data_IF_156945411216
#
_entry.id   IF_156945411216
#
_cell.length_a   1.000
_cell.length_b   1.000
_cell.length_c   1.000
_cell.angle_alpha   90.00
_cell.angle_beta   90.00
_cell.angle_gamma   90.00
#
_symmetry.space_group_name_H-M   'P 1'
#
loop_
_entity.id
_entity.type
_entity.pdbx_description
1 polymer ?
#
# COMPACT_ATOMS: atom_id res chain seq x y z
N UNK A 1 -6.20 -14.71 13.40
CA UNK A 1 -5.31 -13.85 13.28
C UNK A 1 -4.36 -14.37 14.86
N UNK A 2 -2.88 -14.36 14.45
CA UNK A 2 -1.98 -14.68 15.19
C UNK A 2 -1.33 -13.74 16.03
N UNK A 3 -1.31 -11.93 15.60
CA UNK A 3 -0.97 -10.98 16.28
C UNK A 3 -1.78 -10.16 16.33
N UNK A 4 -1.52 -9.04 17.24
CA UNK A 4 -2.40 -8.07 17.41
C UNK A 4 -1.62 -6.59 15.97
N UNK A 5 -2.66 -6.08 16.16
CA UNK A 5 -2.15 -4.51 15.27
C UNK A 5 -2.97 -2.93 15.85
N UNK A 6 -1.93 -1.86 15.70
CA UNK A 6 -2.63 -0.79 15.92
C UNK A 6 -3.18 -0.52 14.87
N UNK A 7 -4.53 0.47 15.03
CA UNK A 7 -5.54 1.37 14.04
C UNK A 7 -4.84 1.15 12.88
N UNK A 8 -5.49 1.46 11.90
CA UNK A 8 -4.80 1.38 10.55
C UNK A 8 -4.02 3.11 10.41
N UNK A 9 -3.27 3.28 9.83
CA UNK A 9 -2.21 4.21 9.39
C UNK A 9 -1.63 4.80 8.17
N UNK A 10 -1.83 3.51 7.39
CA UNK A 10 -1.58 3.86 5.55
C UNK A 10 -1.95 2.87 4.37
N UNK A 11 -3.48 2.95 4.13
CA UNK A 11 -3.82 2.82 3.25
C UNK A 11 -3.06 2.14 1.95
N UNK A 12 -3.31 1.07 1.52
CA UNK A 12 -2.80 0.30 0.53
C UNK A 12 -3.34 -0.76 -0.73
N UNK A 13 -2.59 -1.07 -1.65
CA UNK A 13 -3.47 -1.59 -2.46
C UNK A 13 -2.23 -1.70 -3.50
N UNK A 14 -2.94 -2.25 -4.70
CA UNK A 14 -2.22 -2.91 -6.15
C UNK A 14 -1.41 -1.42 -6.84
N UNK A 15 -0.65 -1.14 -7.07
CA UNK A 15 -0.20 0.24 -7.87
C UNK A 15 0.93 -0.38 -9.19
N UNK A 16 -0.10 -0.05 -10.33
CA UNK A 16 0.44 -0.54 -11.43
C UNK A 16 1.20 0.58 -11.83
N UNK A 17 2.33 -0.07 -12.04
CA UNK A 17 4.16 1.21 -12.63
C UNK A 17 3.65 0.84 -14.43
N UNK A 18 3.62 1.84 -15.21
CA UNK A 18 3.61 1.72 -16.65
C UNK A 18 5.06 2.73 -17.43
N UNK A 19 5.23 2.74 -18.18
CA UNK A 19 5.84 3.95 -18.86
C UNK A 19 5.47 5.12 -19.15
N UNK A 20 6.30 6.06 -18.94
CA UNK A 20 5.56 7.99 -18.76
C UNK A 20 4.92 8.07 -19.80
N UNK A 21 4.79 7.00 -20.85
CA UNK A 21 4.62 7.73 -22.28
C UNK A 21 3.23 7.01 -22.24
N UNK A 22 3.17 5.70 -21.52
CA UNK A 22 2.03 4.88 -21.61
C UNK A 22 0.61 5.01 -20.91
N UNK A 23 -0.61 4.76 -20.89
CA UNK A 23 -2.07 4.96 -20.19
C UNK A 23 -2.73 3.75 -19.73
N UNK A 24 -3.07 3.65 -18.63
CA UNK A 24 -3.82 2.54 -18.09
C UNK A 24 -4.83 3.46 -17.17
N UNK A 25 -6.04 3.07 -17.43
CA UNK A 25 -7.20 3.12 -16.83
C UNK A 25 -7.81 2.48 -16.19
N UNK A 26 -7.89 1.34 -16.14
CA UNK A 26 -7.89 -0.10 -15.44
C UNK A 26 -7.67 -1.37 -15.48
N UNK A 27 -8.44 -2.47 -14.92
CA UNK A 27 -7.96 -3.56 -14.90
C UNK A 27 -8.20 -4.00 -16.78
N UNK A 28 -9.31 -3.51 -17.29
CA UNK A 28 -9.11 -3.89 -18.45
C UNK A 28 -8.17 -3.54 -20.15
N UNK A 29 -7.32 -2.70 -19.06
CA UNK A 29 -6.05 -2.21 -20.05
C UNK A 29 -5.02 -3.46 -20.28
N UNK A 30 -5.02 -4.57 -19.01
CA UNK A 30 -4.48 -5.65 -18.75
C UNK A 30 -4.75 -6.83 -19.94
N UNK A 31 -5.83 -6.74 -20.57
CA UNK A 31 -6.41 -8.07 -21.78
C UNK A 31 -5.11 -8.36 -22.66
N UNK A 32 -4.32 -9.41 -22.94
CA UNK A 32 -3.37 -9.71 -23.52
C UNK A 32 -2.19 -9.13 -23.44
N UNK A 33 -2.02 -8.52 -22.26
CA UNK A 33 -0.41 -7.68 -21.90
C UNK A 33 0.33 -8.50 -21.29
N UNK A 34 1.53 -8.92 -20.78
CA UNK A 34 2.48 -8.87 -19.61
C UNK A 34 2.32 -8.09 -18.40
N UNK A 35 1.81 -9.12 -17.40
CA UNK A 35 2.13 -8.29 -15.89
C UNK A 35 3.41 -8.57 -15.16
N UNK A 36 4.42 -7.90 -14.87
CA UNK A 36 5.80 -7.83 -14.57
C UNK A 36 5.72 -8.03 -12.72
N UNK A 37 6.13 -8.92 -12.14
CA UNK A 37 5.60 -9.08 -10.22
C UNK A 37 6.90 -9.87 -9.90
N UNK A 38 6.85 -9.11 -8.56
CA UNK A 38 7.83 -9.51 -7.74
C UNK A 38 7.08 -11.31 -7.13
N UNK A 39 7.58 -12.29 -7.10
CA UNK A 39 7.74 -13.84 -6.72
C UNK A 39 7.14 -13.84 -5.49
N UNK A 40 5.88 -14.37 -5.03
CA UNK A 40 6.38 -14.43 -3.74
C UNK A 40 5.70 -13.55 -2.91
N UNK A 41 5.23 -12.35 -3.06
CA UNK A 41 4.80 -11.02 -2.91
C UNK A 41 3.01 -11.34 -2.95
N UNK A 42 2.21 -10.27 -1.86
CA UNK A 42 1.16 -10.56 -2.06
C UNK A 42 0.39 -10.13 -2.80
N UNK A 43 1.19 -8.96 -3.99
CA UNK A 43 1.22 -8.63 -5.27
C UNK A 43 1.15 -10.03 -6.11
N UNK A 44 1.90 -10.70 -6.24
CA UNK A 44 2.04 -11.64 -7.36
C UNK A 44 0.57 -13.15 -6.69
N UNK A 45 0.46 -12.81 -5.34
CA UNK A 45 -1.08 -13.69 -5.07
C UNK A 45 -2.02 -12.81 -5.75
N UNK A 46 -2.25 -11.98 -5.85
CA UNK A 46 -3.28 -11.07 -6.65
C UNK A 46 -3.11 -11.37 -8.36
N UNK A 47 -1.96 -11.19 -8.13
CA UNK A 47 -1.96 -10.96 -10.02
C UNK A 47 -2.11 -12.53 -10.10
N UNK A 48 -1.88 -13.77 -10.02
CA UNK A 48 -2.44 -14.78 -10.44
C UNK A 48 -3.49 -15.67 -10.24
N UNK A 49 -4.18 -14.99 -9.09
CA UNK A 49 -5.62 -15.10 -8.55
C UNK A 49 -6.43 -14.29 -9.61
N UNK A 50 -6.28 -12.85 -10.51
CA UNK A 50 -6.57 -12.44 -11.35
C UNK A 50 -6.54 -12.39 -12.77
N UNK A 51 -5.31 -12.96 -13.03
CA UNK A 51 -4.77 -13.34 -14.49
C UNK A 51 -5.93 -13.82 -15.71
N UNK A 52 -6.90 -14.88 -15.07
CA UNK A 52 -7.59 -15.51 -15.91
C UNK A 52 -8.94 -14.27 -16.18
N UNK A 53 -9.16 -13.73 -14.90
CA UNK A 53 -9.95 -13.20 -15.10
C UNK A 53 -10.30 -11.82 -15.92
N UNK A 54 -8.91 -10.96 -15.63
CA UNK A 54 -8.65 -9.81 -16.87
C UNK A 54 -7.59 -10.11 -18.36
N UNK A 55 -7.56 -11.63 -18.48
CA UNK A 55 -6.77 -12.02 -19.23
C UNK A 55 -5.33 -11.36 -20.04
N UNK A 56 -4.71 -11.39 -18.95
CA UNK A 56 -3.08 -11.22 -18.82
C UNK A 56 -2.34 -12.50 -18.34
N UNK A 57 -0.94 -12.10 -18.88
CA UNK A 57 0.13 -13.32 -18.04
C UNK A 57 0.91 -12.62 -17.47
N UNK A 58 1.72 -13.69 -16.09
CA UNK A 58 2.18 -12.94 -15.33
C UNK A 58 3.64 -13.46 -15.77
N UNK A 59 4.27 -12.05 -15.30
CA UNK A 59 5.95 -12.79 -15.81
C UNK A 59 6.51 -12.37 -14.27
N UNK A 60 7.46 -13.34 -13.54
CA UNK A 60 7.60 -13.36 -11.88
C UNK A 60 9.30 -12.78 -12.32
N UNK A 61 9.60 -11.60 -11.28
CA UNK A 61 11.20 -11.68 -11.27
C UNK A 61 11.36 -11.40 -9.65
N UNK A 62 12.68 -11.70 -9.27
CA UNK A 62 13.05 -11.53 -7.81
C UNK A 62 13.46 -10.26 -7.33
N UNK A 63 13.29 -9.02 -8.01
CA UNK A 63 13.88 -8.02 -7.30
C UNK A 63 12.57 -7.08 -8.24
N UNK A 64 12.25 -5.63 -7.53
CA UNK A 64 11.19 -4.76 -7.68
C UNK A 64 12.14 -4.31 -9.08
N UNK A 65 13.30 -4.08 -8.70
CA UNK A 65 14.11 -2.95 -10.15
C UNK A 65 13.96 -3.78 -11.49
N UNK A 66 14.07 -5.63 -11.59
CA UNK A 66 13.84 -5.98 -12.66
C UNK A 66 12.62 -6.31 -13.18
N UNK A 67 11.36 -6.39 -12.17
CA UNK A 67 10.01 -6.13 -12.74
C UNK A 67 10.01 -4.52 -13.18
N UNK A 68 10.41 -3.25 -12.62
CA UNK A 68 10.48 -1.99 -13.41
C UNK A 68 11.24 -1.90 -15.23
N UNK A 69 12.38 -2.80 -14.89
CA UNK A 69 13.44 -2.89 -15.93
C UNK A 69 12.29 -3.93 -17.09
N UNK A 70 11.48 -4.87 -16.71
CA UNK A 70 10.60 -5.01 -17.75
C UNK A 70 9.62 -4.30 -18.51
N UNK A 71 9.11 -3.38 -17.66
CA UNK A 71 8.36 -2.42 -18.51
C UNK A 71 9.05 -1.12 -19.14
N UNK A 72 10.34 -0.84 -18.55
CA UNK A 72 11.08 0.21 -19.37
C UNK A 72 11.40 -0.32 -21.07
N UNK A 73 11.89 -1.96 -20.80
CA UNK A 73 12.13 -2.66 -22.03
C UNK A 73 11.25 -3.27 -23.04
N UNK A 74 9.79 -2.74 -22.20
CA UNK A 74 8.48 -3.45 -22.79
C UNK A 74 8.61 -4.95 -23.00
N UNK A 75 9.45 -5.33 -22.26
CA UNK A 75 9.01 -6.86 -21.97
C UNK A 75 7.21 -7.41 -21.47
N UNK A 76 7.51 -6.34 -20.30
CA UNK A 76 5.91 -5.89 -19.38
C UNK A 76 4.99 -5.03 -19.75
N UNK A 77 3.80 -4.68 -19.92
CA UNK A 77 2.95 -3.62 -20.34
C UNK A 77 3.08 -2.77 -18.62
N UNK A 78 2.76 -3.71 -17.89
CA UNK A 78 2.97 -3.22 -16.22
C UNK A 78 4.09 -4.15 -15.43
N UNK A 79 4.82 -3.16 -14.23
CA UNK A 79 5.24 -3.89 -13.26
C UNK A 79 3.72 -3.56 -11.92
N UNK A 80 3.49 -4.26 -11.11
CA UNK A 80 3.13 -4.58 -10.01
C UNK A 80 3.33 -4.79 -8.69
N UNK A 81 3.14 -4.11 -8.36
CA UNK A 81 3.45 -3.91 -6.85
C UNK A 81 2.55 -2.94 -5.49
N UNK A 82 2.81 -2.68 -4.44
CA UNK A 82 1.98 -1.99 -3.51
C UNK A 82 2.50 -0.79 -4.03
N UNK A 83 0.96 0.04 -3.93
CA UNK A 83 0.53 1.60 -4.19
C UNK A 83 2.17 2.78 -3.72
N UNK A 84 2.65 2.14 -2.27
CA UNK A 84 3.53 3.08 -1.79
C UNK A 84 4.85 2.56 -2.79
N UNK A 85 5.27 1.67 -2.93
CA UNK A 85 6.52 1.25 -3.75
C UNK A 85 6.49 1.81 -5.12
N UNK A 86 5.41 1.82 -5.67
CA UNK A 86 4.97 2.15 -7.16
C UNK A 86 5.19 3.39 -7.01
N UNK A 87 4.53 4.02 -6.30
CA UNK A 87 4.86 5.75 -5.96
C UNK A 87 6.32 6.44 -6.00
N UNK A 88 7.08 5.70 -4.97
CA UNK A 88 8.47 6.04 -4.77
C UNK A 88 8.89 5.81 -5.95
N UNK A 89 9.19 4.56 -6.55
CA UNK A 89 9.66 4.46 -7.62
C UNK A 89 10.02 5.25 -8.83
N UNK A 90 8.54 5.51 -8.90
CA UNK A 90 8.11 6.53 -10.08
C UNK A 90 8.43 8.07 -9.55
N UNK A 91 8.81 8.39 -8.32
CA UNK A 91 9.68 10.14 -7.86
C UNK A 91 10.78 9.67 -8.00
N UNK A 92 11.57 8.69 -8.33
CA UNK A 92 12.87 8.34 -8.65
C UNK A 92 13.34 8.54 -10.04
N UNK A 93 12.05 8.34 -10.68
CA UNK A 93 12.55 7.69 -11.88
C UNK A 93 11.97 8.32 -13.26
N UNK A 94 11.76 9.60 -14.11
CA UNK A 94 10.98 9.87 -15.16
C UNK A 94 10.50 8.71 -15.94
N UNK A 95 11.38 7.83 -16.39
CA UNK A 95 10.59 6.88 -17.47
C UNK A 95 9.66 6.75 -17.11
N UNK A 96 9.60 6.11 -15.78
CA UNK A 96 7.64 5.64 -15.06
C UNK A 96 6.96 5.91 -14.38
N UNK A 97 5.91 6.04 -14.52
CA UNK A 97 4.79 6.63 -13.33
C UNK A 97 3.81 5.54 -13.12
N UNK A 98 3.22 5.86 -12.41
CA UNK A 98 1.74 4.79 -11.53
C UNK A 98 1.13 4.97 -12.70
N UNK A 99 0.31 4.03 -13.23
CA UNK A 99 -0.65 4.43 -13.97
C UNK A 99 -1.99 4.26 -13.35
N UNK A 100 -2.16 3.20 -12.84
CA UNK A 100 -3.71 2.88 -11.94
C UNK A 100 -3.38 2.52 -10.66
N UNK A 101 -4.29 3.15 -9.65
CA UNK A 101 -4.06 2.52 -8.02
C UNK A 101 -5.08 2.09 -8.01
N UNK A 102 -5.35 0.91 -7.48
CA UNK A 102 -6.47 0.01 -7.02
C UNK A 102 -6.09 -0.10 -5.20
N UNK A 103 -7.46 0.87 -4.71
CA UNK A 103 -7.07 0.60 -2.93
C UNK A 103 -8.05 -0.38 -3.01
N UNK A 104 -7.56 -1.68 -2.60
CA UNK A 104 -8.90 -2.45 -2.08
C UNK A 104 -9.05 -2.66 -0.09
N UNK A 105 -8.91 -1.68 0.13
CA UNK A 105 -8.95 -1.94 1.87
C UNK A 105 -7.78 -2.28 2.71
N UNK A 106 -6.92 -3.11 1.84
CA UNK A 106 -5.29 -2.64 2.50
C UNK A 106 -5.26 -1.88 2.89
N UNK A 107 -4.52 -2.45 4.56
CA UNK A 107 -3.93 -0.76 5.22
C UNK A 107 -2.36 -1.68 5.82
N UNK A 108 -1.04 -1.03 5.77
CA UNK A 108 -0.13 -1.33 6.48
C UNK A 108 0.08 -1.70 8.04
N UNK A 109 0.09 -2.27 8.80
CA UNK A 109 0.05 -2.37 10.30
C UNK A 109 1.36 -2.96 10.81
N UNK A 110 1.65 -2.29 12.44
CA UNK A 110 3.02 -2.78 12.87
C UNK A 110 2.16 -3.87 13.73
N UNK A 111 2.97 -5.26 13.56
CA UNK A 111 2.33 -6.53 13.79
C UNK A 111 3.33 -6.69 15.58
N UNK A 112 2.11 -6.98 16.61
CA UNK A 112 3.01 -7.33 18.07
C UNK A 112 2.24 -8.33 18.32
N UNK A 113 2.89 -9.17 19.22
CA UNK A 113 2.36 -10.05 19.59
C UNK A 113 1.36 -10.12 20.73
N UNK A 114 0.57 -10.85 20.65
CA UNK A 114 -0.85 -11.37 21.42
C UNK A 114 -0.78 -11.16 22.87
N UNK A 115 0.41 -10.92 23.65
CA UNK A 115 0.00 -10.33 25.11
C UNK A 115 0.61 -9.02 25.37
N UNK A 116 1.01 -8.31 24.08
CA UNK A 116 1.96 -6.97 24.06
C UNK A 116 0.82 -5.90 24.00
N UNK A 117 -0.35 -6.15 24.57
CA UNK A 117 -1.59 -4.98 24.02
C UNK A 117 -1.47 -3.41 24.96
N UNK A 118 -0.46 -3.37 26.22
CA UNK A 118 0.16 -2.04 26.77
C UNK A 118 0.91 -1.58 25.76
N UNK A 119 1.68 -2.20 25.18
CA UNK A 119 2.64 -1.88 24.08
C UNK A 119 2.31 -1.41 22.89
N UNK A 120 1.05 -2.31 22.21
CA UNK A 120 0.49 -2.11 21.18
C UNK A 120 -0.34 -0.54 21.30
N UNK A 121 -0.95 -0.50 22.22
CA UNK A 121 -2.00 0.53 22.44
C UNK A 121 -0.97 2.28 22.78
N UNK A 122 -0.06 1.97 22.94
CA UNK A 122 1.00 3.25 23.46
C UNK A 122 1.71 3.55 22.00
N UNK A 123 2.22 3.01 20.80
CA UNK A 123 2.37 2.34 19.87
C UNK A 123 1.32 3.33 19.27
N UNK A 124 -0.15 2.94 18.85
CA UNK A 124 -1.59 3.27 18.30
C UNK A 124 -1.29 4.73 18.85
N UNK A 125 -1.23 5.03 20.23
CA UNK A 125 -1.57 6.75 20.22
C UNK A 125 -0.08 7.46 20.07
N UNK A 126 0.76 7.22 19.72
CA UNK A 126 1.43 8.07 19.73
C UNK A 126 1.53 7.97 17.64
N UNK A 127 1.22 7.53 17.21
CA UNK A 127 0.65 7.15 15.46
C UNK A 127 -0.83 8.08 15.38
N UNK A 128 -1.56 7.70 16.44
CA UNK A 128 -2.66 9.06 16.25
C UNK A 128 -2.55 10.42 16.81
N UNK A 129 -1.66 10.75 17.68
CA UNK A 129 -0.48 12.12 17.53
C UNK A 129 -0.26 12.68 16.63
N UNK A 130 0.72 11.80 15.80
CA UNK A 130 1.35 12.50 14.45
C UNK A 130 0.53 12.52 13.47
N UNK A 131 -0.92 11.82 13.54
CA UNK A 131 -1.99 12.25 12.51
C UNK A 131 -2.89 13.86 13.06
N UNK A 132 -2.94 13.74 14.06
CA UNK A 132 -3.53 14.87 14.70
C UNK A 132 -2.55 16.11 14.48
N UNK A 133 -1.27 16.04 14.64
CA UNK A 133 -0.69 17.51 14.36
C UNK A 133 0.21 17.13 13.46
N UNK A 134 -0.16 16.71 11.93
CA UNK A 134 -0.27 16.41 10.85
C UNK A 134 1.33 15.85 10.46
N UNK A 135 2.34 15.01 10.88
CA UNK A 135 3.80 14.76 10.74
C UNK A 135 3.34 13.93 10.17
N UNK A 136 2.41 12.73 10.24
CA UNK A 136 2.18 11.60 9.32
C UNK A 136 1.74 11.99 7.68
N UNK A 137 1.15 13.66 7.71
CA UNK A 137 0.86 13.64 6.34
C UNK A 137 2.27 14.69 5.58
N UNK A 138 2.95 15.37 6.70
CA UNK A 138 4.41 15.57 6.18
C UNK A 138 5.25 14.88 5.41
N UNK A 139 5.53 13.83 6.53
CA UNK A 139 5.86 12.36 5.90
C UNK A 139 5.52 11.64 4.51
N UNK A 140 4.35 11.32 4.58
CA UNK A 140 4.07 11.35 3.20
C UNK A 140 4.74 12.25 2.19
N UNK A 141 4.32 14.00 2.42
CA UNK A 141 4.68 14.40 1.50
C UNK A 141 6.09 14.52 1.34
N UNK A 142 7.04 14.16 2.10
CA UNK A 142 8.23 14.05 1.83
C UNK A 142 8.68 13.09 1.01
N UNK A 143 8.31 12.08 1.22
CA UNK A 143 8.72 10.53 0.24
C UNK A 143 8.12 10.20 -0.90
N UNK A 144 6.42 10.74 -0.82
CA UNK A 144 5.57 10.64 -2.16
C UNK A 144 5.81 12.05 -3.20
N UNK A 145 5.56 13.17 -3.09
CA UNK A 145 5.87 14.23 -3.29
C UNK A 145 4.84 14.92 -3.57
N UNK A 146 3.48 14.33 -2.63
CA UNK A 146 2.18 14.83 -2.78
C UNK A 146 2.13 14.97 -1.21
N UNK A 147 0.80 15.64 -0.65
CA UNK A 147 -0.16 15.03 0.51
C UNK A 147 -0.78 14.06 0.61
N UNK A 148 -0.93 13.27 1.47
CA UNK A 148 -2.11 12.26 1.25
C UNK A 148 -3.52 12.32 1.17
N UNK A 149 -4.14 11.92 0.33
CA UNK A 149 -5.48 12.11 0.12
C UNK A 149 -6.32 12.47 1.14
N UNK A 150 -7.59 13.39 1.26
CA UNK A 150 -8.67 13.60 2.12
C UNK A 150 -8.81 12.64 3.11
N UNK A 151 -9.68 11.40 2.68
CA UNK A 151 -9.73 10.35 3.08
C UNK A 151 -8.72 9.08 3.30
N UNK A 152 -7.41 9.28 3.36
CA UNK A 152 -6.50 8.18 3.43
C UNK A 152 -6.30 8.22 4.72
N UNK A 153 -5.85 7.43 5.45
CA UNK A 153 -5.84 6.59 6.67
C UNK A 153 -5.10 6.98 7.71
N UNK A 154 -3.85 8.04 7.09
CA UNK A 154 -2.91 8.80 7.45
C UNK A 154 -3.57 10.12 7.99
N UNK A 155 -4.77 10.39 7.61
CA UNK A 155 -5.62 11.70 8.32
C UNK A 155 -6.29 10.88 9.23
N UNK A 156 -7.14 10.07 9.45
CA UNK A 156 -7.91 9.52 10.22
C UNK A 156 -7.72 8.97 11.66
N UNK A 157 -7.78 9.26 12.58
CA UNK A 157 -8.51 8.76 13.85
C UNK A 157 -9.25 7.31 13.94
N UNK A 158 -9.20 6.56 14.39
CA UNK A 158 -10.15 5.52 15.08
C UNK A 158 -10.61 5.31 15.78
N UNK A 159 -11.75 5.35 16.47
CA UNK A 159 -12.30 5.06 18.13
C UNK A 159 -12.12 3.50 17.92
N UNK A 160 -11.81 3.59 19.06
CA UNK A 160 -11.09 2.49 20.49
C UNK A 160 -9.37 2.10 19.89
N UNK A 161 -9.10 0.88 20.05
CA UNK A 161 -7.67 0.38 20.09
C UNK A 161 -7.61 -1.03 18.78
N UNK A 162 -6.50 -0.80 17.68
CA UNK A 162 -6.75 -1.93 17.18
C UNK A 162 -7.65 -1.80 16.09
N UNK A 163 -7.50 -2.59 14.50
CA UNK A 163 -8.30 -2.57 13.26
C UNK A 163 -9.85 -2.87 14.11
N UNK A 164 -10.62 -2.71 13.51
CA UNK A 164 -12.20 -3.36 13.67
C UNK A 164 -12.69 -4.54 13.08
N UNK A 165 -13.00 -5.41 13.91
CA UNK A 165 -13.51 -7.08 13.60
C UNK A 165 -12.17 -7.99 13.14
N UNK A 166 -10.71 -6.81 13.78
CA UNK A 166 -9.48 -8.00 14.37
C UNK A 166 -9.12 -8.53 15.63
N UNK A 167 -8.23 -9.47 15.98
CA UNK A 167 -8.30 -9.92 16.92
C UNK A 167 -7.58 -8.64 17.87
N UNK A 168 -7.86 -8.75 19.37
CA UNK A 168 -7.92 -7.60 20.19
C UNK A 168 -7.95 -6.34 19.97
N UNK A 169 -9.06 -6.14 18.94
CA UNK A 169 -9.49 -4.41 18.67
C UNK A 169 -10.68 -4.46 19.94
N UNK A 170 -10.20 -3.24 20.85
CA UNK A 170 -11.17 -2.86 21.72
C UNK A 170 -11.97 -1.53 21.42
N UNK A 171 -13.36 -1.38 21.94
CA UNK A 171 -14.01 -0.08 21.19
C UNK A 171 -13.82 0.58 22.44
N UNK A 172 -12.91 1.70 22.84
CA UNK A 172 -12.54 2.37 24.11
C UNK A 172 -12.26 3.81 23.45
N UNK A 173 -13.45 4.43 23.40
CA UNK A 173 -13.39 6.05 22.83
C UNK A 173 -12.12 6.64 24.03
N UNK A 174 -11.33 7.10 23.30
CA UNK A 174 -9.91 7.80 23.89
C UNK A 174 -9.79 8.85 23.63
N UNK A 175 -9.11 9.92 24.08
CA UNK A 175 -8.34 11.48 23.20
C UNK A 175 -6.90 10.92 23.32
N UNK A 176 -6.16 10.95 22.48
CA UNK A 176 -4.28 10.78 22.24
C UNK A 176 -3.60 11.60 23.08
N UNK A 177 -3.27 11.16 23.92
CA UNK A 177 -2.14 11.91 25.16
C UNK A 177 -1.11 11.98 24.21
N UNK A 178 -1.03 13.42 23.49
CA UNK A 178 -0.12 14.12 22.79
C UNK A 178 0.48 14.82 23.66
N UNK A 179 2.52 14.48 23.53
CA UNK A 179 3.24 15.69 24.70
C UNK A 179 3.69 16.45 23.88
#
# INVERSE_FOLDING_TARGET
ERMLYPAPFFATGNGFLIRAGDEMKGFEDLKGKQLAVNRGTISDTWATASAEKYGFEVQRYDTFPDSVQAVITRRAFTALNEIPTTVYAASQNKAIKVGFKDYNGRNFGYAFRLESVPYRNTVEEAIECMKLDGTLAKLHEKWYGAPPDQTSTINAVFVGYGPPGFKGYEFKPHVPSCR
#
